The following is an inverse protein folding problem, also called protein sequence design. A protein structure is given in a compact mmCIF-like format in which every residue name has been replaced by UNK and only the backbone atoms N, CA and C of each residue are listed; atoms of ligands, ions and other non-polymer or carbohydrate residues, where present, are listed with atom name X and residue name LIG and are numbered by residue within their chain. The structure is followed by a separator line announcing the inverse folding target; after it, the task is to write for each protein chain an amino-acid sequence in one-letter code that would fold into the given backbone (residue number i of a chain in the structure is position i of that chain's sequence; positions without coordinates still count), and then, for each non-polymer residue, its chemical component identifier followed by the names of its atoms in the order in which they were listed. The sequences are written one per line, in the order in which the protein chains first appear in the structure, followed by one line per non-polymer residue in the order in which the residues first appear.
data_IF_345149210793
#
_entry.id   IF_345149210793
#
_cell.length_a   1.000
_cell.length_b   1.000
_cell.length_c   1.000
_cell.angle_alpha   90.00
_cell.angle_beta   90.00
_cell.angle_gamma   90.00
#
_symmetry.space_group_name_H-M   'P 1'
#
loop_
_entity.id
_entity.type
_entity.pdbx_description
1 polymer ?
#
# COMPACT_ATOMS: atom_id res chain seq x y z
N UNK A 1 3.71 18.13 -0.74
CA UNK A 1 3.65 18.01 -2.22
C UNK A 1 3.28 16.75 -2.83
N UNK A 2 2.30 17.33 -3.74
CA UNK A 2 1.67 16.28 -4.68
C UNK A 2 2.50 15.13 -5.46
N UNK A 3 2.58 14.17 -5.83
CA UNK A 3 3.09 13.53 -6.51
C UNK A 3 2.69 14.01 -8.20
N UNK A 4 4.31 14.38 -8.19
CA UNK A 4 4.30 14.46 -9.93
C UNK A 4 5.15 13.52 -10.52
N UNK A 5 5.76 14.06 -11.66
CA UNK A 5 6.59 13.04 -12.44
C UNK A 5 8.15 12.96 -11.89
N UNK A 6 8.20 14.12 -11.32
CA UNK A 6 9.66 14.11 -10.32
C UNK A 6 9.66 13.01 -9.24
N UNK A 7 8.87 13.22 -8.79
CA UNK A 7 8.93 12.23 -7.76
C UNK A 7 9.66 10.83 -7.40
N UNK A 8 11.05 10.78 -7.17
CA UNK A 8 11.81 9.88 -6.60
C UNK A 8 11.54 8.29 -6.58
N UNK A 9 10.32 8.30 -6.19
CA UNK A 9 9.69 6.62 -6.42
C UNK A 9 8.81 6.79 -7.16
N UNK A 10 8.29 7.67 -8.47
CA UNK A 10 7.85 7.22 -9.44
C UNK A 10 8.50 6.02 -10.37
N UNK A 11 8.27 4.63 -10.72
CA UNK A 11 6.80 5.10 -11.08
C UNK A 11 5.65 3.96 -10.04
N UNK A 12 6.20 3.98 -8.77
CA UNK A 12 5.21 3.31 -7.61
C UNK A 12 4.18 4.19 -7.86
N UNK A 13 4.26 5.59 -8.28
CA UNK A 13 2.64 6.18 -7.95
C UNK A 13 2.19 6.53 -9.10
N UNK A 14 0.66 6.60 -8.96
CA UNK A 14 -0.03 6.96 -10.18
C UNK A 14 -0.77 8.45 -9.98
N UNK A 15 -1.52 9.03 -10.91
CA UNK A 15 -2.02 10.36 -10.64
C UNK A 15 -3.19 10.03 -9.37
N UNK A 16 -3.06 11.14 -8.94
CA UNK A 16 -4.12 11.04 -7.73
C UNK A 16 -3.93 10.60 -6.25
N UNK A 17 -2.81 10.48 -6.24
CA UNK A 17 -2.33 9.15 -5.21
C UNK A 17 -1.10 10.21 -3.71
N UNK A 18 -1.47 9.83 -2.99
CA UNK A 18 -0.63 10.36 -2.00
C UNK A 18 0.32 10.16 -1.97
N UNK A 19 1.85 10.96 -1.51
CA UNK A 19 2.97 10.37 -1.59
C UNK A 19 3.25 10.67 0.22
N UNK A 20 2.78 10.58 1.28
CA UNK A 20 3.69 10.72 2.67
C UNK A 20 3.71 9.39 2.99
N UNK A 21 2.71 8.64 2.46
CA UNK A 21 3.23 7.21 3.23
C UNK A 21 3.28 6.11 2.05
N UNK A 22 4.48 6.73 1.12
CA UNK A 22 4.91 5.69 -0.07
C UNK A 22 5.78 4.21 1.01
N UNK A 23 6.41 4.90 2.08
CA UNK A 23 6.67 3.51 3.10
C UNK A 23 5.29 3.24 4.12
N UNK A 24 4.99 2.27 3.78
CA UNK A 24 3.64 2.12 4.91
C UNK A 24 4.24 1.74 6.27
N UNK A 25 3.25 3.01 7.27
CA UNK A 25 4.03 2.87 8.81
C UNK A 25 4.02 1.57 9.34
N UNK A 26 2.54 0.99 8.73
CA UNK A 26 2.51 -0.96 8.79
C UNK A 26 3.05 -1.54 8.92
N UNK A 27 4.19 -1.27 7.95
CA UNK A 27 4.87 -2.40 7.81
C UNK A 27 5.81 -3.12 8.62
N UNK A 28 5.96 -4.66 8.43
CA UNK A 28 4.94 -5.32 7.62
C UNK A 28 3.46 -5.48 8.21
N UNK A 29 2.14 -4.90 7.42
CA UNK A 29 1.14 -5.51 7.94
C UNK A 29 0.34 -6.89 7.92
N UNK A 30 1.05 -7.49 7.33
CA UNK A 30 0.74 -9.15 6.93
C UNK A 30 -1.17 -9.26 7.09
N UNK A 31 -1.54 -8.06 6.35
CA UNK A 31 -2.88 -7.72 5.70
C UNK A 31 -3.05 -8.38 4.41
N UNK A 32 -3.57 -9.16 4.03
CA UNK A 32 -3.35 -9.65 2.59
C UNK A 32 -4.34 -8.68 1.96
N UNK A 33 -5.28 -8.20 2.20
CA UNK A 33 -5.82 -7.03 1.47
C UNK A 33 -4.80 -5.99 1.20
N UNK A 34 -4.29 -5.95 1.35
CA UNK A 34 -3.09 -4.73 1.51
C UNK A 34 -1.45 -5.35 0.99
N UNK A 35 -1.18 -6.49 0.96
CA UNK A 35 -0.17 -6.87 0.86
C UNK A 35 0.22 -8.18 0.56
N UNK A 36 1.37 -8.98 0.26
CA UNK A 36 1.82 -10.18 -0.18
C UNK A 36 2.80 -10.78 0.01
N UNK A 37 3.36 -12.06 0.75
CA UNK A 37 4.73 -12.63 0.78
C UNK A 37 5.32 -12.27 -1.01
N UNK A 38 6.56 -12.19 -0.87
CA UNK A 38 7.11 -12.61 -1.88
C UNK A 38 8.41 -13.32 -1.54
N UNK A 39 9.16 -13.85 -2.89
CA UNK A 39 10.47 -14.73 -3.07
C UNK A 39 11.17 -13.54 -3.60
N UNK A 40 12.51 -13.09 -2.82
CA UNK A 40 13.39 -12.55 -3.23
C UNK A 40 14.34 -12.95 -4.17
N UNK A 41 15.03 -12.30 -4.63
CA UNK A 41 16.16 -12.82 -5.84
C UNK A 41 17.48 -13.98 -5.26
N UNK A 42 17.28 -13.77 -3.71
CA UNK A 42 18.32 -14.69 -3.30
C UNK A 42 17.36 -15.93 -2.76
N UNK A 43 16.09 -16.07 -3.05
CA UNK A 43 15.53 -17.49 -2.20
C UNK A 43 14.87 -16.56 -0.88
N UNK A 44 15.18 -15.24 -0.35
CA UNK A 44 14.55 -14.94 1.22
C UNK A 44 13.07 -14.70 0.97
N UNK A 45 12.34 -14.84 1.70
CA UNK A 45 10.69 -14.71 1.83
C UNK A 45 10.14 -13.40 2.60
N UNK A 46 9.97 -12.71 1.99
CA UNK A 46 9.59 -11.17 2.68
C UNK A 46 7.88 -10.54 2.12
N UNK A 47 7.70 -9.87 2.84
CA UNK A 47 5.97 -9.06 2.87
C UNK A 47 6.15 -7.99 1.74
N UNK A 48 5.27 -8.05 1.17
CA UNK A 48 5.41 -6.96 0.18
C UNK A 48 3.93 -5.88 0.45
N UNK A 49 3.78 -4.58 0.70
CA UNK A 49 2.90 -4.07 0.32
C UNK A 49 3.07 -3.10 -0.95
N UNK A 50 3.38 -3.20 -1.75
CA UNK A 50 3.68 -2.59 -2.54
C UNK A 50 2.52 -2.04 -3.78
N UNK A 51 1.46 -3.55 -3.43
CA UNK A 51 0.03 -3.01 -4.05
C UNK A 51 -1.24 -2.46 -3.34
N UNK A 52 -0.78 -1.87 -1.79
CA UNK A 52 -1.77 -1.37 -1.36
C UNK A 52 -1.73 0.48 -1.88
N UNK A 53 -2.77 0.69 -1.65
CA UNK A 53 -3.79 1.90 -1.64
C UNK A 53 -4.21 2.49 -0.61
N UNK A 54 -4.71 1.76 0.54
CA UNK A 54 -5.15 2.56 1.53
C UNK A 54 -4.56 4.05 2.07
N UNK A 55 -3.40 3.91 2.18
CA UNK A 55 -3.00 4.47 3.06
C UNK A 55 -2.44 5.75 1.98
N UNK A 56 -2.91 5.43 0.78
CA UNK A 56 -2.69 6.46 -0.52
C UNK A 56 -3.19 6.78 -1.04
N UNK A 57 -4.70 6.77 -0.39
CA UNK A 57 -6.00 7.95 -0.46
C UNK A 57 -5.72 8.97 0.11
N UNK A 58 -5.76 10.49 -0.41
CA UNK A 58 -5.75 11.72 0.83
C UNK A 58 -6.20 11.58 1.70
N UNK A 59 -7.62 11.14 1.68
CA UNK A 59 -8.44 11.60 3.14
C UNK A 59 -7.78 10.45 4.25
N UNK A 60 -7.48 9.09 3.77
CA UNK A 60 -7.34 8.53 4.81
C UNK A 60 -5.91 8.86 5.25
N UNK A 61 -4.75 9.34 4.36
CA UNK A 61 -3.74 9.42 4.43
C UNK A 61 -3.46 10.96 5.22
N UNK A 62 -4.35 12.34 5.06
CA UNK A 62 -4.99 13.07 6.10
C UNK A 62 -5.47 12.15 8.00
N UNK A 63 -6.22 11.09 7.63
CA UNK A 63 -6.77 11.26 8.62
C UNK A 63 -5.46 10.68 9.53
N UNK A 64 -5.07 9.60 9.07
CA UNK A 64 -3.69 8.91 9.95
C UNK A 64 -2.62 9.94 10.12
N UNK A 65 -2.51 11.39 9.39
CA UNK A 65 -1.69 12.01 10.30
C UNK A 65 -2.16 12.94 11.04
N UNK A 66 -3.57 13.00 11.22
CA UNK A 66 -4.16 13.47 12.18
C UNK A 66 -4.06 12.90 13.56
N UNK A 67 -4.04 11.49 13.35
CA UNK A 67 -3.87 10.39 14.37
C UNK A 67 -3.56 9.23 14.05
N UNK A 68 -1.91 9.83 14.48
CA UNK A 68 -0.86 8.56 14.06
C UNK A 68 -1.33 6.97 14.91
N UNK A 69 -2.34 7.31 16.14
CA UNK A 69 -2.55 5.92 16.84
C UNK A 69 -3.71 5.18 16.36
N UNK A 70 -4.02 5.33 15.35
CA UNK A 70 -5.45 4.99 14.59
C UNK A 70 -4.44 3.38 13.85
N UNK A 71 -5.65 2.26 14.26
CA UNK A 71 -5.05 1.27 13.55
C UNK A 71 -5.08 1.06 12.11
N UNK A 72 -4.96 -0.26 11.46
CA UNK A 72 -5.20 -0.19 10.25
C UNK A 72 -6.59 -0.72 10.19
N UNK A 73 -7.07 -1.56 10.86
CA UNK A 73 -8.62 -1.77 10.71
C UNK A 73 -9.56 -0.55 10.89
N UNK A 74 -9.14 0.91 11.91
CA UNK A 74 -10.04 1.39 11.37
C UNK A 74 -9.99 2.75 10.87
N UNK A 75 -8.32 2.46 10.02
CA UNK A 75 -8.98 3.41 8.62
C UNK A 75 -9.38 2.62 7.75
N UNK A 76 -9.30 1.16 7.60
CA UNK A 76 -9.91 0.46 6.49
C UNK A 76 -11.17 0.74 6.53
N UNK A 77 -12.08 0.36 7.97
CA UNK A 77 -13.43 0.86 8.34
C UNK A 77 -13.80 2.33 8.25
N UNK A 78 -13.11 3.46 8.21
CA UNK A 78 -12.80 4.52 7.86
C UNK A 78 -12.98 4.74 5.85
N UNK A 79 -12.37 3.93 5.30
CA UNK A 79 -12.32 3.86 3.80
C UNK A 79 -13.59 3.06 3.16
N UNK A 80 -13.93 2.44 3.57
CA UNK A 80 -15.64 1.75 3.51
C UNK A 80 -16.91 2.17 3.88
N UNK A 81 -16.33 3.55 4.70
CA UNK A 81 -17.53 3.65 5.13
C UNK A 81 -17.46 4.98 4.29
N UNK A 82 -16.18 5.66 3.69
CA UNK A 82 -16.62 6.82 2.95
C UNK A 82 -16.71 6.25 0.63
N UNK A 83 -16.32 5.09 0.98
CA UNK A 83 -17.18 4.23 -0.46
C UNK A 83 -15.88 4.35 -1.56
N UNK A 84 -14.38 4.39 -0.05
CA UNK A 84 -13.25 4.24 -0.97
C UNK A 84 -13.09 2.97 -1.37
N UNK A 85 -12.47 2.18 -2.66
CA UNK A 85 -12.07 1.26 -2.89
C UNK A 85 -10.51 1.43 -2.80
N UNK A 86 -9.63 1.08 -2.30
CA UNK A 86 -8.44 0.43 -1.72
C UNK A 86 -8.11 -0.80 -2.17
N UNK A 87 -8.27 -1.85 -2.05
CA UNK A 87 -7.96 -3.32 -2.75
C UNK A 87 -7.97 -2.88 -4.26
N UNK A 88 -6.78 -2.82 -4.86
CA UNK A 88 -6.90 -2.84 -5.90
C UNK A 88 -6.55 -4.75 -6.80
N UNK A 89 -6.45 -4.77 -8.35
CA UNK A 89 -6.11 -6.02 -8.59
C UNK A 89 -4.27 -6.12 -8.58
N UNK A 90 -4.58 -7.08 -7.30
CA UNK A 90 -2.94 -7.62 -7.48
C UNK A 90 -1.78 -7.54 -8.69
N UNK A 91 -1.14 -7.12 -8.45
CA UNK A 91 -0.15 -6.95 -9.57
C UNK A 91 0.52 -8.27 -9.93
N UNK A 92 0.02 -9.54 -11.14
CA UNK A 92 0.62 -10.42 -11.98
C UNK A 92 2.58 -10.48 -12.24
N UNK A 93 2.82 -9.54 -12.05
CA UNK A 93 4.47 -9.45 -12.10
C UNK A 93 4.66 -9.80 -10.96
N UNK A 94 4.59 -9.78 -9.31
CA UNK A 94 5.02 -10.43 -8.60
C UNK A 94 4.80 -11.84 -8.40
N UNK A 95 3.59 -12.44 -8.62
CA UNK A 95 2.68 -13.78 -8.56
C UNK A 95 3.78 -14.72 -9.49
N UNK A 96 4.69 -14.43 -11.08
CA UNK A 96 5.76 -15.47 -11.37
C UNK A 96 7.02 -16.06 -10.15
N UNK A 97 6.61 -15.24 -9.09
CA UNK A 97 7.62 -15.67 -7.75
C UNK A 97 7.05 -16.74 -6.60
N UNK A 98 6.05 -17.06 -6.89
CA UNK A 98 5.29 -17.24 -5.77
C UNK A 98 4.61 -18.95 -6.48
N UNK A 99 5.06 -19.13 -7.61
CA UNK A 99 4.63 -20.59 -8.23
C UNK A 99 5.92 -21.01 -8.56
N UNK A 100 6.75 -21.28 -7.96
CA UNK A 100 7.82 -22.46 -8.87
C UNK A 100 7.56 -23.74 -7.19
N UNK A 101 6.87 -24.31 -7.32
CA UNK A 101 7.05 -25.34 -6.47
C UNK A 101 7.28 -26.78 -7.76
#
# INVERSE_FOLDING_TARGET
MSGGKECKHYPCHFPGQGCKYCFCPFYPCHDYELGFWVIGRRGRVLWSCIDCHLLHIPEVEDLYSQNPKLTLEELKAFAIRKGFVYVGKKSTRHIKRIVMI
#
